data_IF_462068570274
#
_entry.id   IF_462068570274
#
_cell.length_a   1.000
_cell.length_b   1.000
_cell.length_c   1.000
_cell.angle_alpha   90.00
_cell.angle_beta   90.00
_cell.angle_gamma   90.00
#
_symmetry.space_group_name_H-M   'P 1'
#
loop_
_entity.id
_entity.type
_entity.pdbx_description
1 polymer ?
#
# COMPACT_ATOMS: atom_id res chain seq x y z
N UNK A 1 23.98 -18.01 16.17
CA UNK A 1 23.04 -17.78 14.87
C UNK A 1 22.54 -18.71 14.56
N UNK A 2 21.09 -18.85 14.45
CA UNK A 2 20.17 -19.63 13.91
C UNK A 2 20.10 -20.09 12.59
N UNK A 3 20.51 -21.36 11.93
CA UNK A 3 20.03 -21.62 10.46
C UNK A 3 18.47 -22.52 10.44
N UNK A 4 17.87 -22.03 9.77
CA UNK A 4 16.59 -22.74 9.98
C UNK A 4 16.42 -23.26 8.34
N UNK A 5 16.09 -24.75 8.38
CA UNK A 5 16.33 -25.35 7.17
C UNK A 5 14.48 -25.67 7.02
N UNK A 6 13.97 -25.50 5.31
CA UNK A 6 12.49 -25.25 5.30
C UNK A 6 12.42 -26.59 3.84
N UNK A 7 11.28 -27.23 3.66
CA UNK A 7 10.65 -27.58 4.87
C UNK A 7 11.35 -28.87 5.26
N UNK A 8 11.21 -29.59 6.76
CA UNK A 8 11.77 -31.03 7.27
C UNK A 8 10.40 -31.49 8.10
N UNK A 9 10.66 -32.84 7.30
CA UNK A 9 9.62 -34.00 8.47
C UNK A 9 9.69 -33.65 9.93
N UNK A 10 9.07 -33.72 10.76
CA UNK A 10 8.74 -33.46 11.72
C UNK A 10 9.48 -32.28 12.88
N UNK A 11 9.36 -31.50 11.89
CA UNK A 11 10.18 -29.87 12.92
C UNK A 11 8.20 -28.99 12.75
N UNK A 12 8.34 -28.37 14.06
CA UNK A 12 7.31 -27.25 14.29
C UNK A 12 7.82 -26.28 14.02
N UNK A 13 7.45 -25.74 12.98
CA UNK A 13 7.39 -24.09 12.65
C UNK A 13 6.90 -23.02 13.34
N UNK A 14 7.15 -21.97 13.56
CA UNK A 14 6.29 -20.86 14.18
C UNK A 14 6.11 -20.06 13.16
N UNK A 15 5.30 -19.31 13.43
CA UNK A 15 4.67 -18.29 12.49
C UNK A 15 6.20 -17.21 11.71
N UNK A 16 6.71 -16.72 12.67
CA UNK A 16 8.00 -16.11 12.32
C UNK A 16 8.90 -17.18 11.47
N UNK A 17 8.66 -18.16 11.68
CA UNK A 17 9.76 -19.14 10.74
C UNK A 17 8.96 -19.43 9.35
N UNK A 18 7.88 -19.10 9.59
CA UNK A 18 6.75 -18.93 8.18
C UNK A 18 7.00 -18.10 7.51
N UNK A 19 6.95 -16.66 8.11
CA UNK A 19 6.68 -15.11 7.59
C UNK A 19 8.73 -15.45 6.65
N UNK A 20 9.76 -15.90 7.60
CA UNK A 20 10.90 -15.81 7.08
C UNK A 20 10.82 -16.75 5.90
N UNK A 21 10.24 -17.70 5.85
CA UNK A 21 10.69 -18.39 4.48
C UNK A 21 9.62 -17.98 2.92
N UNK A 22 8.72 -16.93 3.54
CA UNK A 22 8.05 -16.05 2.53
C UNK A 22 8.67 -14.58 2.50
N UNK A 23 9.56 -13.70 3.16
CA UNK A 23 10.43 -12.63 3.27
C UNK A 23 11.05 -12.22 1.75
N UNK A 24 10.78 -13.63 1.11
CA UNK A 24 11.47 -13.37 -0.31
C UNK A 24 10.49 -12.26 -1.14
N UNK A 25 9.30 -12.47 -1.17
CA UNK A 25 8.25 -11.75 -1.90
C UNK A 25 8.49 -10.08 -1.52
N UNK A 26 8.27 -9.22 -2.50
CA UNK A 26 8.05 -7.93 -2.36
C UNK A 26 7.10 -7.37 -1.53
N UNK A 27 6.80 -6.36 -0.82
CA UNK A 27 5.84 -5.58 -0.59
C UNK A 27 5.26 -4.84 -1.55
N UNK A 28 4.15 -5.17 -1.39
CA UNK A 28 2.97 -4.69 -2.76
C UNK A 28 1.50 -5.24 -2.32
N UNK A 29 0.41 -4.99 -3.22
CA UNK A 29 -0.51 -5.43 -3.88
C UNK A 29 -0.75 -7.25 -4.41
N UNK A 30 -1.17 -7.96 -3.99
CA UNK A 30 -1.15 -9.17 -5.46
C UNK A 30 -1.87 -8.78 -6.70
N UNK A 31 -2.49 -7.87 -6.66
CA UNK A 31 -2.92 -6.86 -8.18
C UNK A 31 -3.53 -5.75 -7.95
N UNK A 32 -2.96 -5.24 -8.63
CA UNK A 32 -3.42 -3.70 -9.18
C UNK A 32 -4.72 -3.82 -9.76
N UNK A 33 -5.48 -4.68 -10.69
CA UNK A 33 -6.47 -4.94 -10.88
C UNK A 33 -7.60 -4.55 -10.40
N UNK A 34 -7.53 -5.46 -9.15
CA UNK A 34 -8.71 -6.17 -8.21
C UNK A 34 -8.21 -5.65 -6.62
N UNK A 35 -7.45 -6.12 -6.39
CA UNK A 35 -6.72 -5.86 -4.56
C UNK A 35 -6.86 -4.40 -4.00
N UNK A 36 -7.59 -4.19 -2.75
CA UNK A 36 -7.27 -2.72 -2.35
C UNK A 36 -7.83 -1.93 -3.85
N UNK A 37 -8.27 -2.01 -4.92
CA UNK A 37 -8.97 -0.92 -5.49
C UNK A 37 -10.23 0.14 -4.94
N UNK A 38 -9.33 1.28 -5.19
CA UNK A 38 -10.34 2.35 -4.25
C UNK A 38 -11.73 2.90 -5.69
N UNK A 39 -12.58 3.31 -4.87
CA UNK A 39 -13.71 3.52 -6.10
C UNK A 39 -14.56 4.74 -4.75
N UNK A 40 -15.32 5.88 -5.59
CA UNK A 40 -16.11 6.51 -4.82
C UNK A 40 -17.57 6.06 -4.84
N UNK A 41 -18.13 6.09 -3.59
CA UNK A 41 -19.32 5.29 -3.34
C UNK A 41 -20.60 6.41 -2.78
N UNK A 42 -20.67 7.44 -2.24
CA UNK A 42 -21.01 8.86 -2.16
C UNK A 42 -20.35 10.21 -2.36
N UNK A 43 -20.89 10.88 -1.79
CA UNK A 43 -20.33 12.92 -2.57
C UNK A 43 -19.22 12.87 -1.74
N UNK A 44 -18.58 12.17 -0.36
CA UNK A 44 -17.11 12.16 0.22
C UNK A 44 -16.97 10.91 1.00
N UNK A 45 -17.24 9.75 0.57
CA UNK A 45 -16.96 8.38 0.62
C UNK A 45 -16.08 7.71 -0.40
N UNK A 46 -15.40 7.01 -0.51
CA UNK A 46 -14.92 6.27 -0.66
C UNK A 46 -14.46 4.88 -0.19
N UNK A 47 -14.61 3.72 -0.66
CA UNK A 47 -14.72 2.16 -0.97
C UNK A 47 -13.18 1.54 -1.41
N UNK A 48 -12.87 0.83 0.09
CA UNK A 48 -11.20 -0.02 -0.59
C UNK A 48 -11.86 -1.23 -0.87
N UNK A 49 -11.87 -1.83 -2.02
CA UNK A 49 -12.39 -3.10 -2.35
C UNK A 49 -11.46 -4.01 -1.29
N UNK A 50 -12.30 -5.65 -1.37
CA UNK A 50 -11.42 -6.11 -0.87
C UNK A 50 -10.23 -6.73 -1.49
N UNK A 51 -9.23 -6.86 -0.68
CA UNK A 51 -7.49 -7.65 -1.56
C UNK A 51 -6.74 -8.47 -0.41
N UNK A 52 -5.75 -8.36 -1.41
CA UNK A 52 -4.63 -9.26 -0.28
C UNK A 52 -3.35 -8.31 -1.06
N UNK A 53 -2.69 -8.57 0.21
CA UNK A 53 -1.04 -7.46 0.18
C UNK A 53 0.21 -8.35 0.75
N UNK A 54 1.06 -8.41 0.55
CA UNK A 54 2.81 -8.54 1.06
C UNK A 54 3.08 -7.39 1.69
N UNK A 55 3.69 -7.76 3.01
CA UNK A 55 4.18 -6.58 3.73
C UNK A 55 4.94 -7.33 4.35
N UNK A 56 6.45 -6.44 3.89
CA UNK A 56 7.86 -6.83 4.79
C UNK A 56 7.89 -5.69 5.39
N UNK A 57 7.91 -5.76 7.12
CA UNK A 57 8.31 -5.05 8.12
C UNK A 57 9.48 -4.92 8.22
N UNK A 58 10.27 -5.84 8.16
CA UNK A 58 11.45 -6.10 9.04
C UNK A 58 12.73 -7.20 7.75
N UNK A 59 13.88 -6.99 8.15
CA UNK A 59 14.24 -8.19 7.88
C UNK A 59 13.97 -9.46 8.29
N UNK A 60 14.01 -9.98 7.39
CA UNK A 60 13.36 -11.55 7.38
C UNK A 60 11.92 -11.98 7.94
N UNK A 61 11.04 -10.26 8.17
CA UNK A 61 9.55 -10.33 8.55
C UNK A 61 8.61 -9.79 8.01
N UNK A 62 7.81 -10.66 7.64
CA UNK A 62 6.36 -10.40 6.83
C UNK A 62 5.17 -10.74 7.54
N UNK A 63 4.28 -10.36 6.16
CA UNK A 63 2.99 -10.51 7.04
C UNK A 63 2.20 -10.78 5.27
N UNK A 64 0.88 -11.41 5.50
CA UNK A 64 0.19 -11.52 4.42
C UNK A 64 -1.41 -10.66 5.13
N UNK A 65 -1.58 -9.64 4.07
CA UNK A 65 -2.67 -8.88 4.43
C UNK A 65 -4.23 -9.59 3.97
N UNK A 66 -5.35 -10.25 4.14
CA UNK A 66 -6.61 -10.29 3.90
C UNK A 66 -7.52 -9.52 4.16
N UNK A 67 -7.85 -8.72 3.05
CA UNK A 67 -9.03 -7.71 3.83
C UNK A 67 -10.75 -8.77 2.47
N UNK A 68 -11.55 -9.26 3.36
CA UNK A 68 -12.87 -9.62 2.57
C UNK A 68 -13.63 -9.30 2.80
N UNK A 69 -13.58 -8.08 3.12
CA UNK A 69 -14.93 -6.94 3.06
C UNK A 69 -14.54 -5.45 2.44
N UNK A 70 -15.51 -4.85 1.96
CA UNK A 70 -15.10 -3.52 1.71
C UNK A 70 -14.85 -2.43 2.92
N UNK A 71 -14.01 -2.06 2.89
CA UNK A 71 -13.96 -0.73 3.50
C UNK A 71 -14.24 0.63 3.18
N UNK A 72 -15.02 1.23 4.23
CA UNK A 72 -15.76 2.58 3.46
C UNK A 72 -15.42 3.78 4.36
N UNK A 73 -14.64 4.72 3.73
CA UNK A 73 -13.47 5.99 4.43
C UNK A 73 -14.56 7.24 4.22
N UNK A 74 -14.32 7.78 4.67
CA UNK A 74 -14.93 9.40 4.61
C UNK A 74 -14.00 10.46 4.38
N UNK A 75 -13.58 11.09 3.60
CA UNK A 75 -12.72 11.58 3.02
C UNK A 75 -13.55 13.36 3.48
N UNK A 76 -12.45 14.12 4.83
CA UNK A 76 -13.28 15.47 5.53
C UNK A 76 -13.50 16.39 4.48
N UNK A 77 -14.05 17.52 5.06
CA UNK A 77 -14.39 18.82 3.81
C UNK A 77 -12.99 19.35 3.81
N UNK A 78 -13.31 20.09 2.54
CA UNK A 78 -11.91 20.68 2.21
C UNK A 78 -11.97 22.20 3.15
N UNK A 79 -10.66 22.42 2.85
CA UNK A 79 -10.64 23.82 3.07
C UNK A 79 -11.10 24.81 1.98
N UNK A 80 -11.82 25.48 2.63
CA UNK A 80 -12.18 27.04 1.71
C UNK A 80 -11.40 27.93 1.02
N UNK A 81 -9.66 27.65 1.20
CA UNK A 81 -9.12 28.85 0.33
C UNK A 81 -8.25 27.88 -0.02
N UNK A 82 -7.50 26.72 0.37
CA UNK A 82 -6.23 26.20 -0.33
C UNK A 82 -6.68 24.50 -0.12
N UNK A 83 -6.14 24.05 -1.31
CA UNK A 83 -5.96 22.68 -1.62
C UNK A 83 -5.51 21.77 -0.53
N UNK A 84 -5.73 20.86 -0.31
CA UNK A 84 -5.39 19.72 0.31
C UNK A 84 -5.53 18.05 -0.62
N UNK A 85 -4.06 17.49 -0.56
CA UNK A 85 -4.08 16.19 -0.86
C UNK A 85 -3.80 15.15 0.12
N UNK A 86 -5.34 13.83 0.33
CA UNK A 86 -5.33 12.98 1.27
C UNK A 86 -4.20 11.93 0.81
N UNK A 87 -3.96 10.71 1.72
CA UNK A 87 -3.55 9.56 1.17
C UNK A 87 -4.34 8.29 1.70
N UNK A 88 -4.67 7.35 0.78
CA UNK A 88 -5.30 6.29 1.73
C UNK A 88 -4.29 5.34 1.83
N UNK A 89 -3.72 4.66 2.32
CA UNK A 89 -3.05 3.63 3.20
C UNK A 89 -3.48 2.21 4.04
N UNK A 90 -2.77 0.92 3.34
CA UNK A 90 -2.98 -0.13 4.05
C UNK A 90 -1.86 -0.25 4.87
N UNK A 91 -1.82 -0.17 6.49
CA UNK A 91 -0.89 0.04 7.56
C UNK A 91 -0.77 -1.45 8.44
N UNK A 92 0.04 -2.08 8.75
CA UNK A 92 0.08 -2.59 9.77
C UNK A 92 0.79 -2.31 10.77
N UNK A 93 0.35 -2.26 11.92
CA UNK A 93 0.94 -2.05 13.19
C UNK A 93 1.71 -3.18 13.73
N UNK A 94 2.75 -2.95 13.86
CA UNK A 94 3.88 -4.21 14.62
C UNK A 94 4.08 -4.63 15.93
N UNK A 95 3.67 -3.42 17.05
CA UNK A 95 3.14 -3.19 18.26
C UNK A 95 1.80 -4.21 18.47
N UNK A 96 0.76 -3.51 18.15
CA UNK A 96 -0.55 -4.22 18.52
C UNK A 96 -0.57 -5.57 17.50
N UNK A 97 0.37 -5.55 16.32
CA UNK A 97 -0.20 -6.90 15.78
C UNK A 97 -1.21 -6.63 14.55
N UNK A 98 -1.56 -5.46 14.28
CA UNK A 98 -3.38 -5.21 13.42
C UNK A 98 -3.16 -4.33 12.32
N UNK A 99 -3.52 -4.72 11.20
CA UNK A 99 -3.95 -3.93 9.80
C UNK A 99 -5.03 -3.57 9.90
N UNK A 100 -5.07 -2.26 9.69
CA UNK A 100 -6.01 -1.37 8.99
C UNK A 100 -5.58 -0.52 7.85
N UNK A 101 -7.09 -0.51 7.07
CA UNK A 101 -6.94 0.87 6.09
C UNK A 101 -7.12 2.48 6.69
N UNK A 102 -6.69 3.11 6.36
CA UNK A 102 -6.69 4.85 7.06
C UNK A 102 -6.64 5.65 6.00
N UNK A 103 -7.31 6.55 6.35
CA UNK A 103 -6.67 7.81 5.54
C UNK A 103 -6.09 8.77 5.92
N UNK A 104 -5.32 9.20 5.06
CA UNK A 104 -4.10 10.12 5.92
C UNK A 104 -4.97 11.73 5.35
N UNK A 105 -4.88 12.81 6.46
CA UNK A 105 -5.18 13.70 5.78
C UNK A 105 -3.78 14.68 5.58
N UNK A 106 -4.11 15.15 4.58
CA UNK A 106 -3.00 15.88 4.67
C UNK A 106 -3.06 17.62 4.47
N UNK A 107 -1.78 17.93 4.84
CA UNK A 107 -2.51 19.63 4.84
C UNK A 107 -2.49 20.23 4.14
N UNK A 108 -3.83 21.40 3.94
CA UNK A 108 -3.76 22.36 3.05
C UNK A 108 -2.77 23.22 2.78
N UNK A 109 -2.19 23.74 1.42
CA UNK A 109 -1.38 24.43 1.09
C UNK A 109 -1.53 25.20 -0.22
N UNK A 110 -0.65 25.87 -0.95
CA UNK A 110 -0.38 26.59 -1.89
C UNK A 110 -0.01 25.32 -3.17
N UNK A 111 0.71 24.70 -2.90
CA UNK A 111 1.61 23.32 -3.26
C UNK A 111 1.13 22.25 -2.11
N UNK A 112 0.16 21.62 -2.07
CA UNK A 112 -0.35 20.38 -1.42
C UNK A 112 0.23 19.37 -1.69
N UNK A 113 0.61 18.63 -0.73
CA UNK A 113 1.56 17.52 -0.99
C UNK A 113 0.63 16.21 -0.01
N UNK A 114 0.67 15.13 -0.55
CA UNK A 114 0.23 14.02 0.19
C UNK A 114 0.87 13.76 1.39
N UNK A 115 0.57 13.07 2.44
CA UNK A 115 1.40 12.66 3.98
C UNK A 115 2.30 11.28 3.27
N UNK A 116 3.44 11.91 4.26
CA UNK A 116 4.42 10.81 3.86
C UNK A 116 3.91 9.70 4.40
N UNK A 117 4.78 8.29 3.39
CA UNK A 117 4.40 7.27 4.11
C UNK A 117 5.22 6.87 5.43
N UNK A 118 4.66 6.01 6.59
CA UNK A 118 5.69 5.51 7.54
C UNK A 118 6.46 3.95 7.18
N UNK A 119 7.22 3.92 7.35
CA UNK A 119 8.30 2.31 6.95
C UNK A 119 9.55 2.83 8.06
N UNK A 120 8.83 2.26 9.35
CA UNK A 120 9.54 2.53 10.22
C UNK A 120 9.01 0.70 11.44
N UNK A 121 9.73 0.38 12.21
CA UNK A 121 9.93 -0.67 13.14
C UNK A 121 8.34 -0.87 13.81
N UNK A 122 7.80 0.62 13.88
CA UNK A 122 6.61 -0.10 14.35
C UNK A 122 4.80 0.24 13.69
N UNK A 123 5.55 0.76 12.36
CA UNK A 123 4.55 0.89 11.42
C UNK A 123 4.89 0.34 10.03
N UNK A 124 4.27 0.44 9.68
CA UNK A 124 4.79 -0.17 7.99
C UNK A 124 3.09 0.39 6.92
N UNK A 125 3.32 0.78 5.78
CA UNK A 125 2.45 1.37 4.98
C UNK A 125 2.67 1.15 3.83
N UNK A 126 1.78 0.61 3.27
CA UNK A 126 1.54 0.42 1.42
C UNK A 126 0.24 1.65 0.87
N UNK A 127 0.73 3.07 0.52
CA UNK A 127 0.08 3.70 -0.32
C UNK A 127 -0.96 2.85 -1.23
N UNK A 128 -2.06 3.24 -1.41
CA UNK A 128 -2.88 2.79 -2.10
C UNK A 128 -3.61 3.89 -3.31
N UNK A 129 -3.66 4.86 -2.69
CA UNK A 129 -3.92 6.12 -3.57
C UNK A 129 -3.97 7.44 -2.90
N UNK A 130 -3.86 8.45 -3.64
CA UNK A 130 -3.88 10.01 -3.46
C UNK A 130 -5.15 10.64 -3.64
N UNK A 131 -5.74 11.61 -2.64
CA UNK A 131 -7.07 12.31 -3.15
C UNK A 131 -6.78 13.01 -3.11
N UNK A 132 -6.51 13.93 -4.29
CA UNK A 132 -7.20 15.57 -4.65
C UNK A 132 -7.84 16.24 -3.92
N UNK A 133 -7.90 17.26 -3.02
CA UNK A 133 -9.20 17.51 -2.10
C UNK A 133 -8.78 19.14 -2.99
N UNK A 134 -9.50 19.97 -3.68
CA UNK A 134 -9.65 21.22 -3.98
C UNK A 134 -10.48 21.92 -3.08
N UNK A 135 -9.93 23.41 -3.15
CA UNK A 135 -10.38 24.23 -1.93
C UNK A 135 -11.87 24.79 -2.62
N UNK A 136 -12.52 24.72 -1.39
CA UNK A 136 -14.19 24.60 -1.42
C UNK A 136 -14.94 23.73 -2.07
N UNK A 137 -14.38 22.40 -2.45
CA UNK A 137 -14.94 21.73 -2.86
C UNK A 137 -15.98 20.74 -1.74
N UNK A 138 -16.88 20.54 -2.06
CA UNK A 138 -18.33 19.53 -1.58
C UNK A 138 -18.20 18.14 -1.73
N UNK A 139 -17.75 17.97 -2.88
CA UNK A 139 -17.57 16.33 -3.23
C UNK A 139 -16.71 15.79 -4.02
N UNK A 140 -15.88 14.51 -3.84
CA UNK A 140 -14.57 13.80 -4.35
C UNK A 140 -15.17 12.99 -5.57
N UNK A 141 -14.47 13.49 -6.80
CA UNK A 141 -15.02 12.80 -8.23
C UNK A 141 -13.42 11.96 -8.37
N UNK A 142 -14.04 10.41 -9.49
CA UNK A 142 -12.72 9.95 -9.96
C UNK A 142 -11.96 10.30 -10.30
N UNK A 143 -11.87 11.47 -11.03
CA UNK A 143 -10.95 12.54 -11.54
C UNK A 143 -9.83 12.90 -10.12
N UNK A 144 -10.23 12.94 -9.14
CA UNK A 144 -9.59 13.64 -8.10
C UNK A 144 -8.55 11.98 -7.49
N UNK A 145 -9.44 10.96 -7.90
CA UNK A 145 -7.94 9.67 -7.56
C UNK A 145 -7.42 9.12 -8.29
N UNK A 146 -5.76 9.34 -7.39
CA UNK A 146 -4.85 8.80 -8.30
C UNK A 146 -4.27 7.42 -7.65
N UNK A 147 -4.33 6.37 -8.51
CA UNK A 147 -3.91 5.43 -7.92
C UNK A 147 -2.08 5.17 -7.62
N UNK A 148 -1.98 5.06 -6.78
CA UNK A 148 -0.52 4.60 -6.39
C UNK A 148 -0.01 3.24 -5.97
N UNK A 149 -0.83 1.80 -6.27
CA UNK A 149 -0.27 0.71 -5.76
C UNK A 149 0.65 0.04 -7.03
N UNK A 150 0.46 0.68 -8.23
CA UNK A 150 1.55 -0.01 -9.09
C UNK A 150 3.10 0.74 -9.06
N UNK A 151 3.38 2.08 -7.74
CA UNK A 151 4.70 2.57 -7.84
C UNK A 151 4.97 1.92 -6.50
N UNK A 152 6.06 1.59 -6.92
CA UNK A 152 7.26 0.56 -6.14
C UNK A 152 7.62 1.34 -5.08
N UNK A 153 7.33 2.72 -4.96
CA UNK A 153 7.73 3.97 -4.23
C UNK A 153 7.17 3.83 -3.11
N UNK A 154 5.57 3.60 -3.28
CA UNK A 154 4.76 4.33 -1.82
C UNK A 154 4.00 2.64 -1.58
N UNK A 155 3.76 1.67 -2.55
CA UNK A 155 3.48 0.60 -2.40
C UNK A 155 3.73 -0.87 -3.43
N UNK A 156 3.61 -1.01 -4.79
CA UNK A 156 3.86 -1.98 -5.65
C UNK A 156 3.19 -2.95 -5.81
N UNK A 157 3.50 -4.03 -6.97
CA UNK A 157 2.54 -4.87 -7.34
C UNK A 157 3.72 -6.41 -6.24
N UNK A 158 2.90 -7.12 -5.37
CA UNK A 158 4.09 -8.05 -5.06
C UNK A 158 4.65 -8.92 -6.20
N UNK A 159 5.90 -9.64 -5.71
CA UNK A 159 6.51 -10.42 -6.70
C UNK A 159 7.32 -11.53 -5.62
N UNK A 160 7.35 -12.62 -6.37
CA UNK A 160 7.58 -14.05 -5.65
C UNK A 160 8.66 -13.83 -5.99
N UNK A 161 9.69 -14.20 -4.90
CA UNK A 161 11.35 -15.04 -5.50
C UNK A 161 12.14 -14.56 -6.34
N UNK A 162 12.44 -13.01 -6.49
CA UNK A 162 13.50 -12.72 -7.48
C UNK A 162 13.19 -10.92 -7.53
N UNK A 163 13.92 -10.55 -6.45
CA UNK A 163 14.19 -9.38 -6.01
C UNK A 163 15.40 -8.43 -6.71
N UNK A 164 15.94 -9.57 -7.77
CA UNK A 164 17.10 -8.78 -8.91
C UNK A 164 16.70 -8.47 -9.73
N UNK A 165 15.49 -8.67 -10.30
CA UNK A 165 15.83 -7.47 -11.88
C UNK A 165 14.93 -6.20 -11.52
N UNK A 166 15.70 -5.42 -11.70
CA UNK A 166 14.83 -4.26 -11.90
C UNK A 166 14.44 -3.92 -13.14
N UNK A 167 13.01 -3.99 -12.78
CA UNK A 167 11.73 -3.94 -13.77
C UNK A 167 11.83 -2.43 -14.77
N UNK A 168 12.27 -1.32 -13.32
CA UNK A 168 12.65 -0.16 -14.30
C UNK A 168 13.34 0.15 -15.61
N UNK A 169 15.08 -1.11 -15.09
CA UNK A 169 15.95 -0.99 -16.16
C UNK A 169 15.46 -2.08 -17.48
N UNK A 170 14.18 -3.14 -17.46
CA UNK A 170 13.74 -3.99 -18.57
C UNK A 170 12.59 -2.49 -19.12
N UNK A 171 11.81 -1.99 -18.42
CA UNK A 171 11.37 -0.92 -19.10
C UNK A 171 12.25 0.41 -19.79
N UNK A 172 13.39 0.79 -19.31
CA UNK A 172 13.98 1.76 -19.94
C UNK A 172 14.30 0.86 -21.20
N UNK A 173 15.05 -0.30 -21.02
CA UNK A 173 15.52 -1.45 -22.85
C UNK A 173 14.52 -1.26 -23.57
N UNK A 174 12.76 -1.53 -23.27
CA UNK A 174 11.98 -1.68 -23.74
C UNK A 174 11.76 -0.55 -24.75
N UNK A 175 11.70 0.58 -23.23
CA UNK A 175 11.54 1.95 -24.88
C UNK A 175 12.77 2.19 -25.77
N UNK A 176 14.11 2.24 -25.19
CA UNK A 176 15.04 2.39 -26.03
C UNK A 176 14.82 1.26 -27.56
N UNK A 177 14.15 0.39 -27.65
CA UNK A 177 14.52 -0.41 -28.80
C UNK A 177 12.83 -0.24 -29.46
N UNK A 178 12.18 0.86 -29.17
CA UNK A 178 11.11 1.45 -29.66
C UNK A 178 11.22 2.00 -30.89
N UNK A 179 11.78 3.67 -29.84
CA UNK A 179 12.53 4.77 -30.43
C UNK A 179 13.74 4.57 -31.40
#
# INVERSE_FOLDING_TARGET
MSIITYPLNGVVYSAEDVATYLCTRTSGVYSKETNFAVSITGTRQITVAPGLAWINYDDFKGVSVCSREENVLTVPEADNTLNRVDRVVLQFDTSENITAIKLKTGTPAVAAQPPDILQNHNQYELGLCTISVPAGSTAVTVADIYDTRADETVCGVMRDGVTGIPTGTLVQQFRAVID
#
